data_IF_599666735045
#
_entry.id   IF_599666735045
#
_cell.length_a   1.000
_cell.length_b   1.000
_cell.length_c   1.000
_cell.angle_alpha   90.00
_cell.angle_beta   90.00
_cell.angle_gamma   90.00
#
_symmetry.space_group_name_H-M   'P 1'
#
loop_
_entity.id
_entity.type
_entity.pdbx_description
1 polymer ?
#
# COMPACT_ATOMS: atom_id res chain seq x y z
N UNK A 1 -73.74 -10.92 52.84
CA UNK A 1 -72.93 -12.22 52.59
C UNK A 1 -72.16 -12.12 51.50
N UNK A 2 -70.91 -12.07 51.42
CA UNK A 2 -69.81 -11.78 50.13
C UNK A 2 -69.54 -13.09 50.45
N UNK A 3 -69.48 -13.64 49.08
CA UNK A 3 -68.50 -14.44 48.51
C UNK A 3 -66.63 -14.54 48.62
N UNK A 4 -65.79 -15.12 49.25
CA UNK A 4 -64.28 -15.24 48.76
C UNK A 4 -64.16 -15.22 47.83
N UNK A 5 -63.06 -14.40 47.34
CA UNK A 5 -61.91 -14.98 46.29
C UNK A 5 -61.12 -16.32 45.83
N UNK A 6 -61.50 -16.49 45.16
CA UNK A 6 -60.91 -18.03 44.81
C UNK A 6 -59.19 -17.65 44.20
N UNK A 7 -58.24 -18.25 45.02
CA UNK A 7 -56.63 -17.76 44.99
C UNK A 7 -56.50 -19.11 43.80
N UNK A 8 -55.94 -18.58 42.46
CA UNK A 8 -55.20 -19.11 41.44
C UNK A 8 -53.74 -19.21 41.69
N UNK A 9 -53.34 -20.19 41.85
CA UNK A 9 -52.06 -21.05 41.93
C UNK A 9 -51.56 -20.77 40.57
N UNK A 10 -50.73 -19.69 39.60
CA UNK A 10 -49.85 -19.80 38.26
C UNK A 10 -48.62 -20.97 39.33
N UNK A 11 -48.41 -21.98 38.46
CA UNK A 11 -47.64 -22.49 38.18
C UNK A 11 -46.88 -22.29 37.13
N UNK A 12 -45.53 -21.34 37.16
CA UNK A 12 -44.49 -20.75 36.77
C UNK A 12 -43.50 -21.80 35.89
N UNK A 13 -44.29 -21.96 34.54
CA UNK A 13 -42.88 -22.98 33.86
C UNK A 13 -41.73 -21.87 33.48
N UNK A 14 -40.76 -22.42 34.49
CA UNK A 14 -39.39 -21.80 34.05
C UNK A 14 -38.88 -21.91 32.35
N UNK A 15 -38.79 -20.75 31.71
CA UNK A 15 -38.45 -21.11 30.09
C UNK A 15 -37.12 -20.97 30.21
N UNK A 16 -36.28 -21.87 30.31
CA UNK A 16 -34.43 -21.96 30.29
C UNK A 16 -34.58 -21.21 29.21
N UNK A 17 -33.93 -20.02 28.86
CA UNK A 17 -33.09 -19.39 27.69
C UNK A 17 -31.94 -19.42 27.40
N UNK A 18 -31.41 -20.18 27.12
CA UNK A 18 -29.77 -20.68 26.01
C UNK A 18 -29.68 -19.59 25.45
N UNK A 19 -29.14 -18.70 26.05
CA UNK A 19 -28.37 -17.54 25.67
C UNK A 19 -27.15 -18.21 25.09
N UNK A 20 -27.29 -17.86 23.51
CA UNK A 20 -26.72 -17.78 22.65
C UNK A 20 -25.27 -16.78 22.59
N UNK A 21 -24.00 -17.13 22.79
CA UNK A 21 -23.11 -15.92 23.24
C UNK A 21 -22.73 -16.19 22.10
N UNK A 22 -23.31 -14.77 21.44
CA UNK A 22 -22.77 -14.47 19.63
C UNK A 22 -21.38 -14.11 20.12
N UNK A 23 -20.66 -14.73 19.69
CA UNK A 23 -18.59 -13.85 19.44
C UNK A 23 -18.95 -12.54 19.34
N UNK A 24 -18.32 -11.66 20.48
CA UNK A 24 -18.35 -10.26 20.28
C UNK A 24 -17.12 -9.87 19.43
N UNK A 25 -17.69 -9.58 18.34
CA UNK A 25 -16.68 -8.78 16.57
C UNK A 25 -15.97 -7.66 17.37
N UNK A 26 -14.90 -7.52 18.06
CA UNK A 26 -14.23 -6.14 18.32
C UNK A 26 -14.03 -5.27 17.71
N UNK A 27 -14.65 -4.14 17.42
CA UNK A 27 -14.35 -3.16 16.13
C UNK A 27 -13.03 -2.81 15.89
N UNK A 28 -12.42 -3.08 14.66
CA UNK A 28 -11.01 -2.84 14.52
C UNK A 28 -11.16 -1.66 14.19
N UNK A 29 -10.17 -0.72 15.25
CA UNK A 29 -9.79 0.48 14.80
C UNK A 29 -9.78 1.52 14.08
N UNK A 30 -10.45 2.51 13.85
CA UNK A 30 -10.63 3.46 12.05
C UNK A 30 -9.34 3.54 11.88
N UNK A 31 -8.24 3.92 12.17
CA UNK A 31 -6.87 3.93 11.94
C UNK A 31 -6.42 2.67 11.30
N UNK A 32 -6.72 1.46 11.64
CA UNK A 32 -6.83 0.25 10.99
C UNK A 32 -7.54 0.47 9.98
N UNK A 33 -8.83 0.29 9.66
CA UNK A 33 -9.41 0.84 8.68
C UNK A 33 -9.29 1.16 7.38
N UNK A 34 -8.95 2.59 8.06
CA UNK A 34 -8.32 3.69 6.67
C UNK A 34 -6.64 3.52 6.42
N UNK A 35 -5.96 2.83 7.01
CA UNK A 35 -4.59 2.23 6.34
C UNK A 35 -5.06 0.69 5.54
N UNK A 36 -5.81 0.09 5.63
CA UNK A 36 -6.67 -1.12 4.72
C UNK A 36 -7.48 -0.41 3.67
N UNK A 37 -8.06 0.49 3.34
CA UNK A 37 -8.73 1.01 2.68
C UNK A 37 -7.73 1.84 1.77
N UNK A 38 -6.61 2.58 2.35
CA UNK A 38 -5.82 3.01 1.74
C UNK A 38 -4.57 2.14 0.87
N UNK A 39 -4.23 0.91 1.52
CA UNK A 39 -3.88 -0.25 0.68
C UNK A 39 -4.67 -0.70 -0.79
N UNK A 40 -5.63 -0.66 -0.55
CA UNK A 40 -6.56 -1.32 -1.48
C UNK A 40 -6.62 -0.73 -2.93
N UNK A 41 -6.24 0.25 -2.58
CA UNK A 41 -6.26 1.88 -3.97
C UNK A 41 -4.94 1.82 -4.35
N UNK A 42 -3.61 1.59 -3.40
CA UNK A 42 -1.90 1.58 -3.91
C UNK A 42 -2.26 0.80 -5.05
N UNK A 43 -1.89 1.75 -5.72
CA UNK A 43 -0.73 1.34 -6.85
C UNK A 43 0.76 0.87 -6.76
N UNK A 44 1.44 0.36 -6.95
CA UNK A 44 2.82 -0.36 -7.37
C UNK A 44 3.57 -0.19 -8.20
N UNK A 45 4.61 -0.07 -8.54
CA UNK A 45 5.29 0.26 -9.05
C UNK A 45 6.52 -0.06 -9.40
N UNK A 46 6.82 -1.04 -10.37
CA UNK A 46 8.43 -2.29 -10.59
C UNK A 46 9.75 -1.36 -11.61
N UNK A 47 10.00 -0.57 -11.02
CA UNK A 47 10.70 0.29 -12.99
C UNK A 47 12.31 -1.00 -13.01
N UNK A 48 12.56 -1.46 -13.88
CA UNK A 48 13.67 -1.85 -13.94
C UNK A 48 15.04 -1.06 -14.71
N UNK A 49 15.83 -0.61 -14.60
CA UNK A 49 16.81 -0.18 -14.93
C UNK A 49 18.59 -0.38 -15.21
N UNK A 50 18.66 -1.19 -16.43
CA UNK A 50 19.28 -1.52 -16.60
C UNK A 50 20.63 -0.77 -17.63
N UNK A 51 22.26 -0.26 -16.77
CA UNK A 51 23.09 0.48 -17.61
C UNK A 51 24.37 0.01 -17.80
N UNK A 52 25.13 0.37 -18.99
CA UNK A 52 26.31 0.05 -19.00
C UNK A 52 27.01 -0.04 -17.81
N UNK A 53 28.38 -0.92 -17.49
CA UNK A 53 28.88 -1.25 -16.26
C UNK A 53 29.41 -0.10 -16.09
N UNK A 54 30.12 0.82 -17.18
CA UNK A 54 30.88 1.92 -17.06
C UNK A 54 29.69 3.45 -16.40
N UNK A 55 28.49 2.78 -16.59
CA UNK A 55 27.76 3.94 -15.82
C UNK A 55 27.12 3.81 -14.00
N UNK A 56 27.59 2.77 -14.13
CA UNK A 56 27.23 2.35 -12.66
C UNK A 56 26.82 3.33 -11.67
N UNK A 57 28.47 4.00 -11.38
CA UNK A 57 28.31 5.16 -10.60
C UNK A 57 27.43 6.17 -10.49
N UNK A 58 27.51 6.78 -11.82
CA UNK A 58 26.42 7.93 -11.93
C UNK A 58 25.54 7.44 -11.56
N UNK A 59 24.57 6.59 -12.28
CA UNK A 59 23.61 6.15 -12.10
C UNK A 59 23.12 5.62 -10.41
N UNK A 60 24.00 5.64 -9.83
CA UNK A 60 23.63 5.50 -8.13
C UNK A 60 23.40 6.96 -7.54
N UNK A 61 24.23 7.43 -7.80
CA UNK A 61 24.08 9.07 -7.51
C UNK A 61 23.24 9.69 -8.05
N UNK A 62 22.59 9.03 -9.06
CA UNK A 62 20.77 9.37 -9.80
C UNK A 62 19.89 8.77 -9.33
N UNK A 63 20.23 8.56 -9.05
CA UNK A 63 18.81 6.89 -8.25
C UNK A 63 19.00 7.88 -6.51
N UNK A 64 20.20 8.21 -5.58
CA UNK A 64 19.81 8.77 -4.74
C UNK A 64 19.36 9.82 -4.68
N UNK A 65 19.89 10.97 -5.63
CA UNK A 65 18.97 12.13 -6.21
C UNK A 65 17.13 12.19 -6.31
N UNK A 66 17.59 11.08 -7.06
CA UNK A 66 15.99 10.93 -7.64
C UNK A 66 15.05 10.40 -6.40
N UNK A 67 15.76 9.25 -5.64
CA UNK A 67 14.68 9.28 -4.10
C UNK A 67 14.15 10.12 -3.46
N UNK A 68 15.35 11.19 -2.91
CA UNK A 68 15.53 12.25 -2.14
C UNK A 68 14.47 13.16 -2.18
N UNK A 69 14.22 13.49 -3.67
CA UNK A 69 13.12 14.84 -4.69
C UNK A 69 11.90 13.92 -4.22
N UNK A 70 11.26 12.68 -5.13
CA UNK A 70 10.20 11.85 -5.33
C UNK A 70 9.91 11.59 -3.83
N UNK A 71 10.30 11.54 -2.48
CA UNK A 71 9.90 11.47 -1.11
C UNK A 71 9.36 12.79 -0.96
N UNK A 72 9.08 14.00 -1.49
CA UNK A 72 8.07 15.41 -1.00
C UNK A 72 7.46 15.18 -1.93
N UNK A 73 7.05 14.25 -3.26
CA UNK A 73 6.03 13.98 -3.66
C UNK A 73 4.85 13.78 -3.02
N UNK A 74 3.84 14.30 -3.14
CA UNK A 74 2.39 14.23 -2.65
C UNK A 74 1.44 12.83 -3.10
N UNK A 75 1.53 12.23 -2.02
CA UNK A 75 1.08 10.91 -2.35
C UNK A 75 1.55 9.46 -2.71
N UNK A 76 2.99 9.85 -2.55
CA UNK A 76 4.03 8.54 -2.17
C UNK A 76 3.70 7.97 -1.10
N UNK A 77 3.68 6.82 -1.15
CA UNK A 77 3.68 5.84 0.23
C UNK A 77 5.06 4.92 0.70
N UNK A 78 6.23 4.81 -0.77
CA UNK A 78 7.45 4.47 -0.40
C UNK A 78 8.21 4.41 -1.43
N UNK A 79 9.76 4.72 -1.51
CA UNK A 79 10.18 4.96 -2.46
C UNK A 79 11.18 3.81 -2.25
N UNK A 80 11.94 3.12 -2.68
CA UNK A 80 13.05 2.10 -2.88
C UNK A 80 13.72 1.75 -4.26
N UNK A 81 14.93 1.60 -4.63
CA UNK A 81 15.99 1.32 -5.14
C UNK A 81 16.64 0.34 -5.01
N UNK A 82 17.06 -0.55 -5.58
CA UNK A 82 17.75 -1.70 -5.17
C UNK A 82 18.76 -1.88 -6.00
N UNK A 83 19.78 -2.66 -5.99
CA UNK A 83 21.18 -2.69 -6.82
C UNK A 83 21.22 -4.23 -7.29
N UNK A 84 21.69 -5.01 -7.96
CA UNK A 84 21.56 -6.12 -8.16
C UNK A 84 22.84 -7.00 -7.78
N UNK A 85 23.35 -7.67 -7.30
CA UNK A 85 24.17 -8.29 -6.40
C UNK A 85 25.25 -9.48 -6.97
N UNK A 86 24.57 -9.69 -8.36
CA UNK A 86 25.34 -10.19 -9.29
C UNK A 86 25.67 -9.52 -10.06
N UNK A 87 24.80 -8.57 -10.88
CA UNK A 87 24.87 -7.71 -11.64
C UNK A 87 24.71 -6.25 -11.52
N UNK A 88 26.01 -5.81 -10.88
CA UNK A 88 26.22 -4.40 -10.34
C UNK A 88 25.13 -3.12 -11.15
N UNK A 89 25.71 -3.31 -12.48
CA UNK A 89 24.83 -2.10 -13.34
C UNK A 89 23.29 -2.43 -13.36
N UNK A 90 22.84 -3.36 -12.80
CA UNK A 90 21.16 -3.55 -13.26
C UNK A 90 20.73 -3.12 -11.85
N UNK A 91 19.83 -2.28 -11.73
CA UNK A 91 18.69 -1.23 -10.91
C UNK A 91 17.48 -2.34 -11.16
N UNK A 92 16.74 -2.09 -10.04
CA UNK A 92 15.18 -2.04 -9.52
C UNK A 92 14.99 -0.65 -8.62
N UNK A 93 13.49 0.43 -9.07
CA UNK A 93 13.17 1.16 -8.34
C UNK A 93 11.49 0.52 -8.24
N UNK A 94 11.31 0.54 -6.62
CA UNK A 94 10.05 -0.10 -6.02
C UNK A 94 9.65 1.56 -5.77
N UNK A 95 7.91 1.23 -6.03
CA UNK A 95 7.83 2.74 -5.69
C UNK A 95 5.85 2.38 -5.43
N UNK A 96 5.56 2.56 -3.96
CA UNK A 96 3.86 2.73 -3.69
C UNK A 96 3.29 4.20 -4.37
N UNK A 97 2.48 4.33 -4.22
CA UNK A 97 1.42 5.44 -4.45
C UNK A 97 0.19 4.67 -3.76
N UNK A 98 -0.48 6.27 -3.23
CA UNK A 98 -1.49 6.35 -2.85
C UNK A 98 -2.74 5.95 -3.84
N UNK A 99 -2.55 6.33 -5.09
CA UNK A 99 -3.52 6.13 -6.18
C UNK A 99 -2.60 6.30 -7.45
N UNK A 100 -3.66 5.66 -8.65
CA UNK A 100 -2.66 6.07 -9.91
C UNK A 100 -2.31 7.77 -10.63
N UNK A 101 -3.28 8.74 -10.13
CA UNK A 101 -3.21 9.84 -10.09
C UNK A 101 -1.92 10.58 -9.41
N UNK A 102 -1.55 10.17 -7.93
CA UNK A 102 -0.62 10.39 -7.74
C UNK A 102 0.82 10.12 -8.48
N UNK A 103 0.84 8.81 -8.94
CA UNK A 103 1.73 8.74 -9.63
C UNK A 103 1.69 9.47 -11.45
N UNK A 104 0.74 9.25 -11.66
CA UNK A 104 0.66 9.87 -13.09
C UNK A 104 1.16 11.58 -13.06
N UNK A 105 0.85 12.87 -11.86
CA UNK A 105 1.73 13.51 -10.99
C UNK A 105 3.29 13.35 -10.90
N UNK A 106 3.44 12.21 -10.61
CA UNK A 106 4.89 12.21 -10.47
C UNK A 106 5.65 12.30 -11.68
N UNK A 107 5.56 11.52 -12.51
CA UNK A 107 5.91 11.45 -13.89
C UNK A 107 6.15 12.11 -14.75
N UNK A 108 5.40 13.74 -14.29
CA UNK A 108 5.68 14.83 -14.79
C UNK A 108 6.05 16.18 -14.20
N UNK A 109 6.90 15.57 -12.97
CA UNK A 109 7.76 16.35 -12.40
C UNK A 109 9.14 16.42 -12.78
N UNK A 110 9.47 17.84 -12.74
CA UNK A 110 11.06 18.23 -13.03
C UNK A 110 11.91 17.26 -12.64
N UNK A 111 12.44 16.58 -11.30
CA UNK A 111 12.82 15.61 -10.76
C UNK A 111 13.25 14.44 -11.52
N UNK A 112 11.42 13.66 -12.22
CA UNK A 112 11.28 12.72 -12.96
C UNK A 112 12.18 12.64 -14.26
N UNK A 113 11.88 14.02 -14.84
CA UNK A 113 12.34 13.86 -16.58
C UNK A 113 13.70 14.02 -16.22
N UNK A 114 14.27 15.00 -15.21
CA UNK A 114 15.69 15.27 -15.20
C UNK A 114 16.59 13.59 -14.73
N UNK A 115 15.46 12.55 -13.89
CA UNK A 115 16.37 11.65 -13.83
C UNK A 115 16.61 10.84 -15.04
N UNK A 116 15.46 10.59 -15.84
CA UNK A 116 15.55 10.13 -16.81
C UNK A 116 16.31 10.37 -17.91
N UNK A 117 16.49 11.48 -18.24
CA UNK A 117 17.51 12.32 -19.00
C UNK A 117 18.92 12.25 -18.94
N UNK A 118 18.99 11.98 -17.43
CA UNK A 118 20.53 11.74 -16.86
C UNK A 118 21.25 10.18 -16.81
N UNK A 119 20.01 9.37 -16.99
CA UNK A 119 20.73 8.08 -16.92
C UNK A 119 20.59 7.66 -18.55
N UNK A 120 19.55 8.21 -19.42
CA UNK A 120 19.52 7.61 -21.03
C UNK A 120 20.81 7.80 -21.60
N UNK A 121 21.93 8.30 -21.97
CA UNK A 121 23.38 8.10 -22.11
C UNK A 121 23.98 6.47 -21.47
N UNK A 122 23.55 6.29 -20.69
CA UNK A 122 24.41 5.05 -19.97
C UNK A 122 23.19 3.66 -20.24
N UNK A 123 22.05 3.70 -20.49
CA UNK A 123 21.23 2.99 -20.92
C UNK A 123 21.30 1.48 -21.40
N UNK A 124 21.68 0.24 -20.82
CA UNK A 124 21.88 -0.82 -21.72
C UNK A 124 20.55 -1.53 -22.50
N UNK A 125 19.52 -0.99 -21.60
CA UNK A 125 17.97 -1.46 -22.06
C UNK A 125 17.05 -0.34 -22.25
N UNK A 126 15.86 -0.23 -22.83
CA UNK A 126 15.10 0.54 -22.48
C UNK A 126 14.55 0.21 -20.56
N UNK A 127 13.86 1.32 -20.43
CA UNK A 127 12.98 1.23 -19.10
C UNK A 127 11.80 0.35 -19.15
N UNK A 128 12.08 -0.81 -18.47
CA UNK A 128 10.88 -1.84 -18.11
C UNK A 128 9.70 -1.12 -16.75
N UNK A 129 9.16 -0.23 -17.10
CA UNK A 129 8.08 -0.09 -16.00
C UNK A 129 6.91 -0.92 -15.99
N UNK A 130 6.69 -1.40 -14.57
CA UNK A 130 5.70 -2.30 -14.66
C UNK A 130 4.68 -1.90 -13.20
N UNK A 131 2.88 -1.98 -14.00
CA UNK A 131 1.94 -1.17 -12.98
C UNK A 131 1.41 -2.30 -12.14
N UNK A 132 0.79 -2.54 -10.85
CA UNK A 132 0.33 -3.44 -10.30
C UNK A 132 -0.80 -3.20 -9.05
N UNK A 133 -1.24 -3.77 -9.19
CA UNK A 133 -2.35 -3.58 -7.86
C UNK A 133 -2.07 -4.82 -7.18
N UNK A 134 -2.24 -5.11 -5.84
CA UNK A 134 -2.44 -5.29 -4.75
C UNK A 134 -3.36 -6.48 -4.54
N UNK A 135 -2.72 -7.77 -4.88
CA UNK A 135 -3.88 -8.73 -4.99
C UNK A 135 -4.45 -9.57 -3.25
N UNK A 136 -5.63 -9.33 -2.91
CA UNK A 136 -5.75 -9.67 -1.42
C UNK A 136 -6.24 -10.92 -1.42
#
# INVERSE_FOLDING_TARGET
>A
MLPRPLKMIFLGAGAALLGWLAPAVLPVPAAAQQKAEARSGALYVVTYVDVFPNFTDDTVKALRQFAADSRKDQGLVRFEFLQDVVRTNHFSIVEVWQNRQAYDAHLTQEHSKRFREKIQPGMGSPFDERLYNLMQ
#
